data_IF_979345343506
#
_entry.id   IF_979345343506
#
_cell.length_a   1.000
_cell.length_b   1.000
_cell.length_c   1.000
_cell.angle_alpha   90.00
_cell.angle_beta   90.00
_cell.angle_gamma   90.00
#
_symmetry.space_group_name_H-M   'P 1'
#
loop_
_entity.id
_entity.type
_entity.pdbx_description
1 polymer ?
#
# COMPACT_ATOMS: atom_id res chain seq x y z
N UNK A 1 -20.52 -7.78 5.75
CA UNK A 1 -21.29 -6.66 4.58
C UNK A 1 -20.51 -6.48 3.31
N UNK A 2 -21.25 -6.85 2.17
CA UNK A 2 -20.68 -6.62 0.85
C UNK A 2 -21.07 -5.07 -0.14
N UNK A 3 -22.32 -4.59 0.42
CA UNK A 3 -22.83 -3.48 -0.28
C UNK A 3 -21.60 -2.14 -0.67
N UNK A 4 -20.76 -1.90 0.13
CA UNK A 4 -19.97 -1.55 -0.13
C UNK A 4 -19.41 -1.13 -1.48
N UNK A 5 -18.61 -2.83 -1.61
CA UNK A 5 -17.75 -3.03 -2.38
C UNK A 5 -18.50 -3.34 -3.67
N UNK A 6 -19.89 -3.42 -3.99
CA UNK A 6 -20.29 -3.97 -4.84
C UNK A 6 -20.12 -3.22 -6.20
N UNK A 7 -19.66 -3.62 -7.24
CA UNK A 7 -18.91 -3.08 -8.75
C UNK A 7 -17.56 -2.82 -8.40
N UNK A 8 -16.94 -3.45 -7.68
CA UNK A 8 -15.60 -3.39 -7.55
C UNK A 8 -15.11 -4.35 -7.36
N UNK A 9 -14.20 -4.94 -8.29
CA UNK A 9 -12.97 -6.10 -8.70
C UNK A 9 -12.77 -6.92 -7.22
N UNK A 10 -12.24 -7.96 -6.93
CA UNK A 10 -11.38 -8.50 -5.76
C UNK A 10 -9.84 -7.54 -5.46
N UNK A 11 -9.16 -7.58 -7.01
CA UNK A 11 -8.03 -7.17 -7.32
C UNK A 11 -8.09 -5.25 -6.59
N UNK A 12 -9.46 -4.57 -6.64
CA UNK A 12 -9.34 -3.11 -6.36
C UNK A 12 -9.97 -3.41 -4.75
N UNK A 13 -10.57 -3.94 -4.62
CA UNK A 13 -10.54 -4.30 -3.00
C UNK A 13 -9.17 -4.56 -2.25
N UNK A 14 -8.63 -5.14 -2.58
CA UNK A 14 -7.25 -5.27 -1.94
C UNK A 14 -6.45 -4.08 -2.45
N UNK A 15 -6.36 -3.92 -3.72
CA UNK A 15 -5.47 -2.40 -3.68
C UNK A 15 -5.64 -1.17 -2.99
N UNK A 16 -7.14 -0.97 -2.66
CA UNK A 16 -7.59 -0.08 -1.66
C UNK A 16 -6.70 -0.17 0.12
N UNK A 17 -7.13 -1.89 0.55
CA UNK A 17 -6.43 -1.60 1.26
C UNK A 17 -5.00 -1.93 1.36
N UNK A 18 -4.70 -2.16 0.68
CA UNK A 18 -3.12 -2.30 0.40
C UNK A 18 -2.84 -0.79 0.25
N UNK A 19 -2.84 0.05 -0.31
CA UNK A 19 -2.89 1.50 0.05
C UNK A 19 -2.61 2.31 1.17
N UNK A 20 -4.03 1.83 2.28
CA UNK A 20 -4.07 2.19 3.20
C UNK A 20 -3.40 1.93 3.87
N UNK A 21 -2.60 0.64 4.54
CA UNK A 21 -1.83 -0.23 4.95
C UNK A 21 -0.12 0.35 5.05
N UNK A 22 0.10 0.54 3.10
CA UNK A 22 1.27 1.29 2.90
C UNK A 22 1.42 3.09 3.32
N UNK A 23 0.60 3.80 3.44
CA UNK A 23 0.05 5.14 3.57
C UNK A 23 0.15 5.14 5.61
N UNK A 24 -0.34 4.31 6.28
CA UNK A 24 0.14 3.97 7.43
C UNK A 24 1.38 4.04 8.02
N UNK A 25 2.07 2.85 7.43
CA UNK A 25 3.16 2.42 7.65
C UNK A 25 4.59 3.64 7.61
N UNK A 26 3.91 4.20 6.40
CA UNK A 26 4.75 5.07 5.64
C UNK A 26 5.03 6.19 6.35
N UNK A 27 3.80 6.81 7.73
CA UNK A 27 4.03 7.78 8.49
C UNK A 27 5.18 7.45 9.51
N UNK A 28 5.26 5.99 9.92
CA UNK A 28 6.08 5.39 11.07
C UNK A 28 7.30 5.37 10.42
N UNK A 29 7.23 4.81 9.41
CA UNK A 29 8.82 4.71 8.16
C UNK A 29 8.61 5.28 7.00
N UNK A 30 9.11 6.61 7.28
CA UNK A 30 9.41 7.57 6.21
C UNK A 30 10.29 7.36 5.00
N UNK A 31 10.96 5.82 5.09
CA UNK A 31 11.87 5.58 4.37
C UNK A 31 11.54 4.09 3.49
N UNK A 32 11.35 4.21 2.24
CA UNK A 32 11.03 2.90 1.26
C UNK A 32 11.90 1.81 1.37
N UNK A 33 13.24 2.19 2.08
CA UNK A 33 14.04 1.32 2.28
C UNK A 33 13.75 0.68 3.74
N UNK A 34 13.41 0.93 5.04
CA UNK A 34 13.08 0.83 6.16
C UNK A 34 11.23 0.36 6.16
N UNK A 35 10.64 0.20 5.48
CA UNK A 35 9.39 0.04 5.18
C UNK A 35 9.23 -1.33 4.50
N UNK A 36 10.31 -1.19 3.47
CA UNK A 36 10.27 -2.76 2.72
C UNK A 36 10.94 -3.40 3.62
N UNK A 37 11.69 -3.40 5.02
CA UNK A 37 12.26 -4.57 5.46
C UNK A 37 11.26 -4.63 6.40
N UNK A 38 10.16 -3.59 6.87
CA UNK A 38 9.67 -4.02 8.48
C UNK A 38 8.43 -4.68 7.38
N UNK A 39 7.90 -4.64 6.14
CA UNK A 39 7.05 -5.67 5.18
C UNK A 39 7.48 -7.04 4.46
N UNK A 40 8.88 -7.30 4.64
CA UNK A 40 9.11 -8.05 4.27
C UNK A 40 9.30 -8.38 2.73
N UNK A 41 9.44 -7.33 2.19
CA UNK A 41 9.29 -7.13 0.94
C UNK A 41 10.78 -6.37 0.16
N UNK A 42 11.14 -6.37 -1.16
CA UNK A 42 11.71 -5.95 -2.17
C UNK A 42 11.64 -4.40 -2.29
N UNK A 43 12.71 -3.71 -2.07
CA UNK A 43 13.05 -1.89 -1.60
C UNK A 43 11.94 -1.60 -3.06
N UNK A 44 12.35 -2.64 -4.24
CA UNK A 44 12.06 -1.69 -5.92
C UNK A 44 10.58 -2.31 -5.89
N UNK A 45 9.78 -3.28 -5.02
CA UNK A 45 8.70 -3.80 -4.69
C UNK A 45 7.62 -2.26 -4.46
N UNK A 46 8.15 -1.87 -2.93
CA UNK A 46 7.72 -1.05 -2.14
C UNK A 46 7.65 0.39 -2.60
N UNK A 47 8.74 0.59 -3.18
CA UNK A 47 9.02 1.97 -4.19
C UNK A 47 7.47 2.23 -5.06
N UNK A 48 7.66 0.88 -6.13
CA UNK A 48 6.70 0.94 -7.08
C UNK A 48 5.46 1.02 -6.73
N UNK A 49 5.33 0.18 -5.42
CA UNK A 49 3.67 0.62 -4.99
C UNK A 49 3.05 1.92 -4.54
N UNK A 50 4.09 2.48 -4.26
CA UNK A 50 4.43 3.80 -3.39
C UNK A 50 4.23 4.75 -4.62
N UNK A 51 4.40 4.44 -5.65
CA UNK A 51 3.99 5.51 -6.40
C UNK A 51 3.28 5.26 -7.64
N UNK A 52 2.20 4.05 -7.49
CA UNK A 52 1.67 3.74 -8.05
C UNK A 52 0.46 3.88 -7.11
N UNK A 53 0.41 4.04 -5.94
CA UNK A 53 -0.38 4.33 -5.29
C UNK A 53 -0.38 6.26 -4.90
N UNK A 54 0.60 7.07 -5.30
CA UNK A 54 0.27 8.22 -5.63
C UNK A 54 0.81 8.18 -3.53
N UNK A 55 1.64 7.90 -3.16
CA UNK A 55 2.10 8.00 -1.15
C UNK A 55 3.00 8.46 -1.74
N UNK A 56 3.36 9.75 -0.74
CA UNK A 56 4.96 9.98 -0.73
C UNK A 56 4.85 11.12 0.25
N UNK A 57 6.02 11.69 0.56
CA UNK A 57 6.34 12.99 2.17
C UNK A 57 5.58 13.84 1.96
#
# INVERSE_FOLDING_TARGET
ETGQFEGLSLQAIMDGYEANVLRAFYREYPSTRKLAQRLGVSHTAIANKLKQYGISK
#
